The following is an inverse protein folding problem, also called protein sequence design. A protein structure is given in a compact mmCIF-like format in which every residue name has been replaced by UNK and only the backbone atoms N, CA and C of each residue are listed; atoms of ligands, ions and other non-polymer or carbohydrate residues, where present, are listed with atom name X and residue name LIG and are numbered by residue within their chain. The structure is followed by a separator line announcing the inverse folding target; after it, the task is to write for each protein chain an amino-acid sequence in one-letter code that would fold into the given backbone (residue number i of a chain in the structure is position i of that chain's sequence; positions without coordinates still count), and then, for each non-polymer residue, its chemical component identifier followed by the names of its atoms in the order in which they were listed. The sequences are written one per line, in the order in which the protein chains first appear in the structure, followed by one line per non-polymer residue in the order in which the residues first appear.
data_IF_748753830691
#
_entry.id   IF_748753830691
#
_cell.length_a   1.000
_cell.length_b   1.000
_cell.length_c   1.000
_cell.angle_alpha   90.00
_cell.angle_beta   90.00
_cell.angle_gamma   90.00
#
_symmetry.space_group_name_H-M   'P 1'
#
loop_
_entity.id
_entity.type
_entity.pdbx_description
1 polymer ?
#
# COMPACT_ATOMS: atom_id res chain seq x y z
N UNK A 1 -9.53 -4.65 -18.53
CA UNK A 1 -10.90 -4.15 -17.92
C UNK A 1 -11.60 -3.21 -18.83
N UNK A 2 -12.85 -3.10 -19.38
CA UNK A 2 -13.53 -1.96 -19.72
C UNK A 2 -14.01 -1.18 -18.87
N UNK A 3 -13.39 0.47 -18.63
CA UNK A 3 -14.27 1.44 -17.65
C UNK A 3 -15.42 1.05 -17.43
N UNK A 4 -15.99 1.15 -16.43
CA UNK A 4 -17.47 1.40 -16.63
C UNK A 4 -18.07 3.02 -15.70
N UNK A 5 -16.67 3.23 -15.18
CA UNK A 5 -16.96 5.00 -14.64
C UNK A 5 -15.60 6.10 -15.10
N UNK A 6 -15.34 6.63 -14.90
CA UNK A 6 -14.08 7.86 -15.15
C UNK A 6 -13.42 7.10 -16.53
N UNK A 7 -14.02 7.34 -17.57
CA UNK A 7 -13.90 6.88 -18.85
C UNK A 7 -12.49 8.00 -19.31
N UNK A 8 -12.30 8.78 -18.85
CA UNK A 8 -11.18 9.52 -19.29
C UNK A 8 -10.61 10.28 -18.04
N UNK A 9 -10.62 9.48 -16.79
CA UNK A 9 -9.21 9.51 -15.59
C UNK A 9 -9.34 7.54 -15.29
N UNK A 10 -8.18 7.38 -15.74
CA UNK A 10 -7.90 5.73 -15.64
C UNK A 10 -7.35 5.84 -14.08
N UNK A 11 -6.56 6.81 -13.48
CA UNK A 11 -6.25 6.54 -11.96
C UNK A 11 -7.48 6.58 -10.98
N UNK A 12 -8.49 7.51 -11.23
CA UNK A 12 -9.60 7.14 -10.64
C UNK A 12 -10.39 5.67 -10.56
N UNK A 13 -10.46 5.61 -12.00
CA UNK A 13 -11.35 4.25 -12.49
C UNK A 13 -10.61 2.73 -11.55
N UNK A 14 -9.17 3.27 -12.04
CA UNK A 14 -8.40 2.20 -11.02
C UNK A 14 -8.25 1.80 -9.37
N UNK A 15 -8.31 3.24 -8.56
CA UNK A 15 -8.46 2.86 -7.49
C UNK A 15 -9.74 2.88 -7.33
N UNK A 16 -10.84 3.42 -8.29
CA UNK A 16 -12.06 2.54 -7.38
C UNK A 16 -12.51 1.07 -7.98
N UNK A 17 -11.54 0.61 -9.08
CA UNK A 17 -11.78 -1.02 -8.93
C UNK A 17 -10.74 -1.86 -7.67
N UNK A 18 -9.84 -0.99 -7.54
CA UNK A 18 -9.42 -1.45 -6.31
C UNK A 18 -9.94 -2.03 -5.07
N UNK A 19 -10.92 -0.60 -4.96
CA UNK A 19 -11.70 -0.48 -3.60
C UNK A 19 -12.99 -1.90 -3.90
N UNK A 20 -13.42 -2.10 -5.33
CA UNK A 20 -14.53 -3.20 -5.54
C UNK A 20 -13.62 -4.69 -4.98
N UNK A 21 -12.27 -4.61 -5.28
CA UNK A 21 -11.68 -6.02 -5.46
C UNK A 21 -11.60 -6.46 -4.09
N UNK A 22 -11.93 -5.15 -2.76
CA UNK A 22 -11.86 -5.86 -1.33
C UNK A 22 -12.93 -6.43 -1.40
N UNK A 23 -14.09 -6.10 -2.03
CA UNK A 23 -15.75 -7.09 -1.66
C UNK A 23 -15.45 -8.34 -1.17
N UNK A 24 -14.63 -8.97 -1.53
CA UNK A 24 -14.14 -10.61 -1.43
C UNK A 24 -14.21 -11.11 0.30
N UNK A 25 -13.39 -10.29 0.72
CA UNK A 25 -12.85 -10.28 2.02
C UNK A 25 -13.59 -9.20 3.08
N UNK A 26 -14.82 -8.21 2.70
CA UNK A 26 -15.06 -7.16 3.70
C UNK A 26 -14.61 -5.94 3.71
N UNK A 27 -13.32 -5.91 2.74
CA UNK A 27 -12.60 -4.67 2.61
C UNK A 27 -13.70 -3.60 1.95
N UNK A 28 -14.81 -3.61 1.59
CA UNK A 28 -15.47 -3.10 0.49
C UNK A 28 -17.35 -3.19 0.89
N UNK A 29 -18.50 -2.51 -0.01
CA UNK A 29 -19.35 -3.06 -0.48
C UNK A 29 -19.50 -2.66 -1.89
N UNK A 30 -19.97 -3.47 -2.74
CA UNK A 30 -20.37 -3.14 -4.25
C UNK A 30 -21.09 -1.52 -4.65
N UNK A 31 -22.10 -1.72 -3.49
CA UNK A 31 -23.34 -1.01 -4.28
C UNK A 31 -23.09 0.71 -3.29
N UNK A 32 -21.93 0.67 -2.34
CA UNK A 32 -21.20 1.49 -1.66
C UNK A 32 -20.23 2.60 -2.53
N UNK A 33 -19.51 1.59 -3.12
CA UNK A 33 -18.24 2.10 -3.83
C UNK A 33 -18.87 2.25 -5.29
N UNK A 34 -19.71 1.98 -5.66
CA UNK A 34 -20.61 2.60 -6.81
C UNK A 34 -21.34 3.86 -6.41
N UNK A 35 -21.58 4.14 -5.39
CA UNK A 35 -22.70 5.33 -4.71
C UNK A 35 -21.62 6.29 -4.06
N UNK A 36 -20.28 5.88 -4.04
CA UNK A 36 -19.12 6.86 -4.00
C UNK A 36 -18.92 7.60 -5.16
N UNK A 37 -18.38 6.45 -5.59
CA UNK A 37 -17.74 7.26 -7.30
C UNK A 37 -18.48 8.31 -7.81
N UNK A 38 -19.67 7.72 -8.08
CA UNK A 38 -21.00 7.87 -8.51
C UNK A 38 -21.19 10.25 -8.22
N UNK A 39 -20.38 9.96 -7.23
CA UNK A 39 -20.34 11.71 -6.40
C UNK A 39 -19.18 12.39 -6.64
N UNK A 40 -18.15 11.65 -7.43
CA UNK A 40 -16.68 12.51 -7.64
C UNK A 40 -16.83 13.07 -8.79
N UNK A 41 -15.88 13.80 -9.13
CA UNK A 41 -16.24 14.61 -10.54
C UNK A 41 -14.55 14.12 -11.11
N UNK A 42 -14.65 13.32 -11.94
CA UNK A 42 -13.11 13.15 -12.55
C UNK A 42 -12.49 14.34 -13.18
N UNK A 43 -10.58 13.56 -12.76
CA UNK A 43 -9.96 14.77 -12.66
C UNK A 43 -9.47 15.53 -11.21
N UNK A 44 -10.50 15.84 -10.36
CA UNK A 44 -11.08 16.33 -9.33
C UNK A 44 -10.42 15.68 -8.05
N UNK A 45 -9.34 15.67 -7.55
CA UNK A 45 -8.99 14.87 -6.23
C UNK A 45 -9.44 15.59 -4.76
N UNK A 46 -9.96 16.63 -4.74
CA UNK A 46 -11.13 17.30 -3.44
C UNK A 46 -12.24 16.11 -3.58
N UNK A 47 -12.88 16.71 -4.96
CA UNK A 47 -14.02 15.78 -4.91
C UNK A 47 -13.78 14.22 -5.15
N UNK A 48 -12.85 13.79 -5.13
CA UNK A 48 -12.63 12.04 -4.45
C UNK A 48 -12.46 12.00 -3.15
N UNK A 49 -11.41 12.74 -2.42
CA UNK A 49 -11.24 13.08 -1.14
C UNK A 49 -12.90 13.17 -0.59
N UNK A 50 -13.10 14.11 -0.45
CA UNK A 50 -14.44 14.38 0.31
C UNK A 50 -15.40 13.32 -0.06
N UNK A 51 -15.67 12.90 -1.11
CA UNK A 51 -17.08 11.68 -1.23
C UNK A 51 -16.77 10.37 -0.63
N UNK A 52 -14.73 10.01 -0.30
CA UNK A 52 -14.64 8.79 0.28
C UNK A 52 -15.08 8.95 1.22
N UNK A 53 -14.20 9.80 2.39
CA UNK A 53 -14.24 10.80 3.48
C UNK A 53 -15.54 10.98 4.20
N UNK A 54 -16.35 11.14 3.30
CA UNK A 54 -17.79 11.27 4.24
C UNK A 54 -18.31 9.88 4.03
N UNK A 55 -18.26 9.13 3.02
CA UNK A 55 -18.46 7.33 3.11
C UNK A 55 -17.89 6.76 4.61
N UNK A 56 -16.73 7.05 4.89
CA UNK A 56 -15.51 6.58 5.82
C UNK A 56 -16.43 7.06 7.00
N UNK A 57 -16.61 7.81 6.90
CA UNK A 57 -17.51 8.75 8.03
C UNK A 57 -18.27 8.54 9.00
N UNK A 58 -19.33 8.16 7.72
CA UNK A 58 -20.65 7.81 8.09
C UNK A 58 -20.58 6.19 8.54
N UNK A 59 -19.89 4.91 8.30
CA UNK A 59 -20.07 3.96 8.08
C UNK A 59 -19.09 3.81 9.59
N UNK A 60 -17.90 4.30 9.73
CA UNK A 60 -17.67 4.83 11.15
C UNK A 60 -18.43 4.67 12.53
N UNK A 61 -19.35 5.96 12.14
CA UNK A 61 -20.51 6.52 12.89
C UNK A 61 -21.29 5.24 12.92
N UNK A 62 -21.86 4.76 12.64
CA UNK A 62 -22.86 3.80 12.50
C UNK A 62 -22.09 2.51 13.27
N UNK A 63 -21.10 1.97 12.66
CA UNK A 63 -20.45 0.91 13.19
C UNK A 63 -19.64 0.77 14.44
N UNK A 64 -19.61 2.26 15.36
CA UNK A 64 -19.46 2.35 16.63
C UNK A 64 -20.47 2.20 17.76
N UNK A 65 -21.83 2.30 17.07
CA UNK A 65 -23.16 1.95 17.53
C UNK A 65 -23.99 0.30 17.51
N UNK A 66 -23.14 -0.25 16.64
CA UNK A 66 -24.03 -1.43 16.15
C UNK A 66 -23.16 -2.64 17.17
N UNK A 67 -24.03 -3.82 16.89
CA UNK A 67 -23.44 -5.12 17.57
C UNK A 67 -22.31 -5.49 16.94
N UNK A 68 -21.49 -5.96 17.96
CA UNK A 68 -20.24 -6.61 17.74
C UNK A 68 -19.32 -6.57 16.10
N UNK A 69 -20.18 -7.89 15.55
CA UNK A 69 -20.50 -8.11 14.48
C UNK A 69 -20.31 -7.17 12.56
N UNK A 70 -21.33 -6.15 13.27
CA UNK A 70 -21.90 -5.11 12.83
C UNK A 70 -20.46 -4.07 12.28
N UNK A 71 -20.53 -4.33 13.40
CA UNK A 71 -18.85 -2.91 14.16
C UNK A 71 -17.87 -3.43 13.49
N UNK A 72 -17.66 -4.57 14.28
CA UNK A 72 -15.90 -5.03 12.75
C UNK A 72 -16.10 -4.76 11.33
N UNK A 73 -17.17 -5.53 10.51
CA UNK A 73 -17.68 -5.77 9.14
C UNK A 73 -17.57 -3.77 8.62
N UNK A 74 -18.63 -2.96 9.66
CA UNK A 74 -18.52 -1.72 9.07
C UNK A 74 -17.49 -0.68 9.36
N UNK A 75 -16.28 -1.61 10.40
CA UNK A 75 -15.23 -0.72 10.59
C UNK A 75 -13.95 -0.94 9.23
N UNK A 76 -13.73 -2.15 9.02
CA UNK A 76 -13.49 -2.86 7.77
C UNK A 76 -13.32 -1.93 6.75
N UNK A 77 -14.79 -1.45 6.15
CA UNK A 77 -15.30 -0.82 4.90
C UNK A 77 -14.59 0.54 5.25
N UNK A 78 -15.06 0.96 6.65
CA UNK A 78 -14.49 2.51 7.23
C UNK A 78 -12.48 2.73 7.04
N UNK A 79 -12.24 1.54 6.83
CA UNK A 79 -10.41 1.56 7.01
C UNK A 79 -10.48 1.99 5.63
N UNK A 80 -10.97 1.08 4.52
CA UNK A 80 -10.47 1.24 3.48
C UNK A 80 -10.91 2.55 2.45
N UNK A 81 -11.86 2.69 3.13
CA UNK A 81 -12.40 3.82 2.50
C UNK A 81 -11.57 5.11 2.91
N UNK A 82 -11.25 5.67 4.24
CA UNK A 82 -10.35 6.37 4.49
C UNK A 82 -9.37 6.37 4.00
N UNK A 83 -8.40 4.99 3.65
CA UNK A 83 -7.13 4.83 2.51
C UNK A 83 -7.72 5.41 1.44
N UNK A 84 -8.67 5.17 0.81
CA UNK A 84 -8.88 5.30 -0.63
C UNK A 84 -9.11 7.63 -0.24
N UNK A 85 -9.67 7.83 0.57
CA UNK A 85 -10.12 9.19 0.91
C UNK A 85 -8.26 9.84 0.60
N UNK A 86 -7.16 9.61 1.15
CA UNK A 86 -6.06 9.98 1.51
C UNK A 86 -4.98 9.60 0.00
N UNK A 87 -5.63 9.19 -0.91
CA UNK A 87 -4.49 8.08 -2.04
C UNK A 87 -4.42 9.70 -2.80
N UNK A 88 -4.52 10.43 -3.03
CA UNK A 88 -4.56 11.34 -4.17
C UNK A 88 -4.38 12.96 -3.50
N UNK A 89 -3.71 12.87 -2.49
CA UNK A 89 -3.41 13.98 -1.64
C UNK A 89 -2.00 14.50 -1.59
N UNK A 90 -0.97 13.67 -1.93
CA UNK A 90 0.19 13.59 -1.63
C UNK A 90 1.31 14.94 -2.38
N UNK A 91 0.36 15.23 -3.39
CA UNK A 91 0.73 16.29 -4.16
C UNK A 91 1.27 17.59 -3.22
N UNK A 92 0.66 17.36 -2.00
CA UNK A 92 1.10 18.46 -1.08
C UNK A 92 0.78 18.15 0.11
N UNK A 93 2.21 17.73 0.55
CA UNK A 93 2.64 17.06 1.87
C UNK A 93 2.43 17.57 3.16
N UNK A 94 1.99 18.70 3.49
CA UNK A 94 1.52 19.46 4.70
C UNK A 94 -0.03 19.51 4.48
N UNK A 95 -1.07 18.84 3.62
CA UNK A 95 -2.27 18.65 3.93
C UNK A 95 -2.17 17.95 4.84
N UNK A 96 -2.89 18.47 6.17
CA UNK A 96 -3.56 18.34 7.05
C UNK A 96 -4.84 16.80 7.03
N UNK A 97 -5.23 16.46 5.55
CA UNK A 97 -6.20 15.67 5.26
C UNK A 97 -5.86 14.64 5.24
N UNK A 98 -4.19 14.29 4.85
CA UNK A 98 -3.26 13.18 4.17
C UNK A 98 -3.68 12.52 6.28
N UNK A 99 -3.00 12.88 7.31
CA UNK A 99 -3.10 12.51 8.37
C UNK A 99 -4.01 11.85 9.15
N UNK A 100 -4.86 13.27 9.06
CA UNK A 100 -6.60 12.49 9.54
C UNK A 100 -6.92 11.12 8.73
N UNK A 101 -6.78 10.88 7.48
CA UNK A 101 -7.93 9.96 6.60
C UNK A 101 -6.77 8.71 7.20
N UNK A 102 -5.33 8.67 6.90
CA UNK A 102 -4.24 7.66 7.53
C UNK A 102 -5.03 7.22 8.95
N UNK A 103 -4.50 7.95 9.97
CA UNK A 103 -4.93 7.98 11.59
C UNK A 103 -6.54 7.47 11.36
N UNK A 104 -7.34 7.75 11.11
CA UNK A 104 -8.93 7.47 11.35
C UNK A 104 -8.91 5.77 10.48
N UNK A 105 -8.37 5.50 9.31
CA UNK A 105 -8.84 4.08 8.48
C UNK A 105 -7.24 3.04 9.57
N UNK A 106 -6.31 3.53 9.91
CA UNK A 106 -5.89 2.69 10.97
C UNK A 106 -6.41 2.34 12.41
N UNK A 107 -7.10 3.83 12.58
CA UNK A 107 -7.83 3.66 13.91
C UNK A 107 -9.03 2.14 13.54
N UNK A 108 -9.97 2.35 12.64
CA UNK A 108 -11.17 1.92 12.08
C UNK A 108 -10.60 0.46 12.00
N UNK A 109 -9.48 -0.14 11.36
CA UNK A 109 -8.60 -1.48 11.05
C UNK A 109 -8.49 -1.92 12.37
N UNK A 110 -7.52 -1.43 13.15
CA UNK A 110 -7.45 -1.83 14.43
C UNK A 110 -8.26 -2.48 15.19
N UNK A 111 -9.34 -1.51 15.60
CA UNK A 111 -10.52 -1.78 16.20
C UNK A 111 -11.31 -3.37 15.64
N UNK A 112 -11.45 -3.37 14.54
CA UNK A 112 -11.93 -4.26 13.51
C UNK A 112 -11.30 -5.41 14.05
N UNK A 113 -10.08 -5.51 13.78
CA UNK A 113 -9.24 -6.37 13.42
C UNK A 113 -8.68 -7.33 15.35
N UNK A 114 -9.60 -6.11 16.14
CA UNK A 114 -9.26 -6.83 17.54
C UNK A 114 -10.29 -7.79 17.70
N UNK A 115 -11.52 -7.81 17.05
CA UNK A 115 -12.62 -9.19 16.83
C UNK A 115 -12.63 -10.09 16.50
N UNK A 116 -10.89 -10.10 15.92
CA UNK A 116 -10.86 -11.54 14.81
C UNK A 116 -9.95 -12.32 15.29
N UNK A 117 -10.31 -13.80 15.84
CA UNK A 117 -9.33 -14.46 16.23
C UNK A 117 -7.64 -14.46 15.51
N UNK A 118 -6.93 -14.40 16.73
CA UNK A 118 -5.33 -14.61 16.04
C UNK A 118 -4.89 -13.54 15.20
N UNK A 119 -5.45 -12.36 15.09
CA UNK A 119 -5.02 -11.33 14.40
C UNK A 119 -4.74 -10.48 15.70
N UNK A 120 -3.30 -9.66 15.65
CA UNK A 120 -2.92 -9.14 16.52
C UNK A 120 -1.81 -7.80 15.78
N UNK A 121 -1.95 -6.66 16.02
CA UNK A 121 -0.72 -5.44 15.62
C UNK A 121 0.67 -5.79 16.28
N UNK A 122 1.79 -5.57 15.49
CA UNK A 122 2.70 -5.89 15.66
C UNK A 122 3.86 -4.64 15.82
N UNK A 123 5.01 -4.47 16.38
CA UNK A 123 6.11 -3.96 15.93
C UNK A 123 7.25 -4.71 15.89
N UNK A 124 8.00 -4.50 14.48
CA UNK A 124 9.15 -5.20 14.71
C UNK A 124 10.13 -4.41 14.78
N UNK A 125 11.34 -4.70 15.31
CA UNK A 125 12.64 -3.74 15.60
C UNK A 125 13.19 -3.67 14.53
N UNK A 126 13.65 -2.71 14.09
CA UNK A 126 14.34 -2.42 12.60
C UNK A 126 15.05 -0.39 12.28
N UNK A 127 16.72 -1.18 12.42
CA UNK A 127 17.75 -0.39 12.64
C UNK A 127 17.60 0.35 13.94
N UNK A 128 16.79 1.66 14.11
CA UNK A 128 16.33 3.19 15.39
C UNK A 128 15.56 2.84 15.21
N UNK A 129 14.47 2.24 14.84
CA UNK A 129 13.13 2.55 14.62
C UNK A 129 12.02 1.15 14.93
N UNK A 130 11.07 1.34 14.38
CA UNK A 130 10.29 -0.20 14.18
C UNK A 130 9.47 -0.06 12.81
N UNK A 131 9.13 -1.76 12.23
CA UNK A 131 8.22 -1.56 11.47
C UNK A 131 7.04 -1.81 11.56
N UNK A 132 5.44 -0.99 11.57
CA UNK A 132 4.49 -1.70 11.94
C UNK A 132 4.13 -2.63 10.81
N UNK A 133 2.91 -3.69 11.68
CA UNK A 133 2.37 -4.59 10.88
C UNK A 133 1.12 -5.02 11.39
N UNK A 134 0.80 -6.11 11.41
CA UNK A 134 0.26 -7.18 11.64
C UNK A 134 0.24 -8.72 11.69
N UNK A 135 0.54 -9.55 12.40
CA UNK A 135 0.25 -10.56 12.61
C UNK A 135 -1.03 -11.39 13.01
N UNK A 136 -0.74 -12.75 11.65
CA UNK A 136 -2.33 -13.87 11.73
C UNK A 136 -1.87 -15.02 12.45
N UNK A 137 -2.12 -15.16 12.98
CA UNK A 137 -1.82 -16.65 14.01
C UNK A 137 -2.95 -18.03 13.58
N UNK A 138 -2.25 -18.69 12.49
CA UNK A 138 -3.20 -19.97 12.29
C UNK A 138 -3.61 -20.82 13.57
N UNK A 139 -4.47 -21.14 13.43
CA UNK A 139 -5.49 -21.98 14.48
C UNK A 139 -4.54 -23.46 14.83
N UNK A 140 -4.41 -24.31 15.76
CA UNK A 140 -3.99 -25.54 15.55
C UNK A 140 -2.62 -26.14 16.31
N UNK A 141 -2.18 -26.87 16.74
CA UNK A 141 -0.85 -27.24 17.84
C UNK A 141 0.01 -26.82 16.66
N UNK A 142 1.34 -26.99 17.44
CA UNK A 142 2.68 -27.25 16.64
C UNK A 142 3.36 -26.23 15.67
N UNK A 143 4.60 -25.98 15.12
CA UNK A 143 4.76 -25.20 14.19
C UNK A 143 4.21 -25.32 12.96
N UNK A 144 3.99 -23.65 12.71
CA UNK A 144 2.96 -23.80 11.05
C UNK A 144 3.96 -22.99 10.12
N UNK A 145 3.50 -23.29 8.50
CA UNK A 145 4.19 -22.71 7.75
C UNK A 145 3.65 -21.15 7.73
N UNK A 146 4.81 -20.30 7.59
CA UNK A 146 4.55 -18.77 7.38
C UNK A 146 4.69 -17.95 6.00
N UNK A 147 3.81 -17.07 5.84
CA UNK A 147 3.83 -15.78 4.41
C UNK A 147 4.04 -14.77 5.32
N UNK A 148 5.27 -14.21 5.29
CA UNK A 148 5.72 -12.84 4.80
C UNK A 148 4.87 -11.83 3.79
N UNK A 149 4.27 -11.16 4.14
CA UNK A 149 3.47 -10.27 2.99
C UNK A 149 4.11 -8.49 3.59
N UNK A 150 4.31 -8.08 2.32
CA UNK A 150 4.39 -6.53 2.24
C UNK A 150 3.98 -5.96 0.66
N UNK A 151 3.17 -4.84 0.78
CA UNK A 151 3.07 -3.93 -0.35
C UNK A 151 4.07 -3.32 -1.03
N UNK A 152 4.01 -2.74 -2.30
CA UNK A 152 4.70 -2.27 -3.50
C UNK A 152 4.66 -0.39 -2.91
N UNK A 153 4.44 0.16 -3.80
CA UNK A 153 4.65 1.47 -3.88
C UNK A 153 3.46 2.46 -3.34
N UNK A 154 2.11 2.05 -2.95
CA UNK A 154 1.25 2.70 -2.24
C UNK A 154 0.60 2.07 -1.43
N UNK A 155 0.33 0.91 -1.68
CA UNK A 155 -0.69 -0.10 -0.32
C UNK A 155 0.30 -0.12 0.90
N UNK A 156 -1.28 -0.28 1.62
CA UNK A 156 -0.50 -0.40 3.51
C UNK A 156 -0.62 -1.88 3.74
N UNK A 157 -0.33 -2.26 4.97
CA UNK A 157 -0.45 -3.18 5.58
C UNK A 157 -1.74 -3.64 5.68
N UNK A 158 -2.71 -3.03 6.04
CA UNK A 158 -3.81 -3.18 6.39
C UNK A 158 -4.96 -3.94 5.16
N UNK A 159 -4.21 -2.98 3.78
CA UNK A 159 -4.76 -3.51 2.98
C UNK A 159 -4.27 -5.14 2.40
N UNK A 160 -3.66 -6.06 2.95
CA UNK A 160 -2.99 -7.04 2.52
C UNK A 160 -4.00 -8.23 3.51
N UNK A 161 -4.97 -7.44 4.43
CA UNK A 161 -5.85 -8.54 5.39
C UNK A 161 -6.81 -8.90 4.14
N UNK A 162 -7.54 -8.08 2.83
CA UNK A 162 -7.87 -8.46 1.85
C UNK A 162 -7.80 -8.90 1.04
N UNK A 163 -5.75 -8.95 0.63
CA UNK A 163 -5.22 -9.81 -0.76
C UNK A 163 -5.01 -10.53 -0.16
N UNK A 164 -4.61 -11.11 1.16
CA UNK A 164 -4.39 -12.75 1.08
C UNK A 164 -4.01 -13.06 2.84
N UNK A 165 -3.75 -11.75 3.19
CA UNK A 165 -3.32 -12.43 4.71
C UNK A 165 -4.44 -13.22 5.64
N UNK A 166 -5.61 -12.77 5.62
CA UNK A 166 -7.04 -13.76 6.14
C UNK A 166 -6.97 -14.58 5.39
N UNK A 167 -6.88 -14.95 4.32
CA UNK A 167 -6.97 -16.32 3.31
C UNK A 167 -6.10 -16.84 3.96
N UNK A 168 -5.16 -16.62 3.97
CA UNK A 168 -3.49 -17.61 4.61
C UNK A 168 -3.66 -18.07 5.56
N UNK A 169 -4.02 -17.27 6.80
CA UNK A 169 -4.33 -17.54 7.93
C UNK A 169 -5.70 -19.01 8.05
N UNK A 170 -6.53 -18.72 7.44
CA UNK A 170 -7.79 -19.60 7.29
C UNK A 170 -7.50 -20.83 6.68
N UNK A 171 -6.34 -21.12 5.86
CA UNK A 171 -5.43 -22.05 5.20
C UNK A 171 -4.68 -22.66 5.94
N UNK A 172 -4.23 -22.18 7.28
CA UNK A 172 -3.47 -22.82 7.98
C UNK A 172 -1.90 -22.29 8.00
N UNK A 173 -1.57 -21.46 7.61
CA UNK A 173 -0.28 -20.41 7.31
C UNK A 173 -0.40 -19.28 8.64
N UNK A 174 0.61 -19.32 9.26
CA UNK A 174 1.15 -18.08 10.18
C UNK A 174 1.57 -16.86 8.35
N UNK A 175 0.81 -15.77 9.22
CA UNK A 175 0.71 -14.72 7.98
C UNK A 175 1.21 -13.46 8.86
N UNK A 176 2.30 -12.41 8.33
CA UNK A 176 3.01 -11.19 8.57
C UNK A 176 2.79 -10.90 7.43
N UNK A 177 2.06 -9.05 7.94
CA UNK A 177 1.97 -8.43 7.20
C UNK A 177 2.59 -7.46 7.77
N UNK A 178 3.61 -6.30 6.83
CA UNK A 178 4.20 -5.01 7.03
C UNK A 178 4.52 -3.99 6.18
N UNK A 179 4.57 -2.70 6.74
CA UNK A 179 4.75 -1.34 6.33
C UNK A 179 6.46 -1.21 6.14
N UNK A 180 7.43 -1.41 5.35
CA UNK A 180 8.91 -1.03 5.56
C UNK A 180 8.97 0.85 5.20
N UNK A 181 10.20 1.32 4.89
CA UNK A 181 10.40 2.32 4.70
C UNK A 181 9.48 2.96 3.03
N UNK A 182 9.29 3.89 3.24
CA UNK A 182 8.50 4.39 2.37
C UNK A 182 6.86 3.71 1.99
N UNK A 183 6.45 3.29 2.58
CA UNK A 183 5.24 2.27 2.67
C UNK A 183 4.56 2.81 3.75
N UNK A 184 3.23 3.22 3.93
CA UNK A 184 2.33 3.75 4.71
C UNK A 184 2.68 4.21 6.16
N UNK A 185 2.88 3.79 6.64
CA UNK A 185 3.10 3.35 8.18
C UNK A 185 4.13 4.23 8.47
N UNK A 186 4.99 3.46 8.08
CA UNK A 186 6.64 4.12 7.67
C UNK A 186 7.28 5.79 7.37
N UNK A 187 6.31 5.91 6.68
CA UNK A 187 6.24 7.55 6.07
C UNK A 187 5.54 8.04 6.77
N UNK A 188 4.13 7.95 7.44
CA UNK A 188 3.60 8.78 8.49
C UNK A 188 4.25 8.93 9.65
N UNK A 189 4.20 7.48 10.28
CA UNK A 189 5.17 7.70 11.86
C UNK A 189 6.61 8.04 12.50
N UNK A 190 7.01 7.51 11.34
CA UNK A 190 8.77 7.69 11.23
C UNK A 190 9.20 8.42 10.24
N UNK A 191 8.63 8.75 9.24
CA UNK A 191 9.27 9.33 8.26
C UNK A 191 10.24 8.38 7.37
N UNK A 192 10.28 7.60 7.55
CA UNK A 192 11.31 6.40 6.52
C UNK A 192 11.05 6.68 5.25
N UNK A 193 11.75 6.82 4.27
CA UNK A 193 11.86 7.34 3.14
C UNK A 193 11.86 5.65 2.62
N UNK A 194 11.14 5.51 1.45
CA UNK A 194 11.58 4.40 0.11
C UNK A 194 12.98 4.03 0.65
N UNK A 195 13.69 3.09 0.08
CA UNK A 195 15.07 2.85 -0.12
C UNK A 195 15.29 2.05 -0.84
N UNK A 196 16.54 2.06 -2.10
CA UNK A 196 16.76 1.18 -3.34
C UNK A 196 17.38 -0.15 -2.65
N UNK A 197 17.77 -0.33 -1.47
CA UNK A 197 18.39 -1.72 -1.18
C UNK A 197 17.03 -2.29 -0.31
N UNK A 198 16.30 -3.04 -0.94
CA UNK A 198 15.04 -3.66 -0.35
C UNK A 198 15.89 -5.11 0.66
N UNK A 199 16.77 -5.74 0.33
CA UNK A 199 17.34 -6.56 0.76
C UNK A 199 17.87 -6.20 2.22
N UNK A 200 18.23 -5.42 2.76
CA UNK A 200 18.17 -4.75 4.04
C UNK A 200 16.39 -4.62 4.85
N UNK A 201 15.62 -5.07 4.55
CA UNK A 201 14.78 -5.14 5.12
C UNK A 201 13.95 -6.08 5.49
N UNK A 202 13.48 -7.20 4.47
CA UNK A 202 13.25 -8.42 5.01
C UNK A 202 14.19 -9.13 5.70
N UNK A 203 15.53 -9.22 5.90
CA UNK A 203 16.14 -10.19 7.00
C UNK A 203 15.53 -9.43 8.39
N UNK A 204 15.92 -8.61 8.95
CA UNK A 204 15.40 -7.92 10.33
C UNK A 204 13.18 -8.46 10.58
N UNK A 205 12.89 -8.75 9.13
CA UNK A 205 11.34 -8.92 9.60
C UNK A 205 10.92 -10.37 10.07
N UNK A 206 11.87 -11.62 9.11
CA UNK A 206 12.07 -12.77 9.40
C UNK A 206 12.91 -13.12 10.55
N UNK A 207 13.58 -11.92 11.63
CA UNK A 207 14.64 -12.43 12.70
C UNK A 207 13.61 -12.36 13.44
N UNK A 208 12.53 -11.25 13.78
CA UNK A 208 11.25 -11.27 14.36
C UNK A 208 10.13 -12.19 14.44
N UNK A 209 10.34 -12.52 13.05
CA UNK A 209 9.08 -13.96 13.05
C UNK A 209 9.63 -15.10 13.70
N UNK A 210 10.56 -15.45 13.60
CA UNK A 210 11.19 -16.70 13.63
C UNK A 210 11.65 -16.60 15.46
N UNK A 211 11.48 -15.81 16.46
CA UNK A 211 10.81 -15.78 17.68
C UNK A 211 9.86 -16.56 18.28
N UNK A 212 9.31 -16.84 17.79
CA UNK A 212 7.90 -17.33 17.66
C UNK A 212 7.80 -18.89 17.74
N UNK A 213 8.20 -19.11 18.35
CA UNK A 213 8.51 -20.98 18.12
C UNK A 213 7.48 -21.66 17.68
N UNK A 214 6.03 -20.93 17.44
CA UNK A 214 5.09 -21.73 16.60
C UNK A 214 5.55 -21.74 14.70
N UNK A 215 6.26 -20.47 14.66
CA UNK A 215 6.74 -20.52 13.51
C UNK A 215 7.70 -21.21 13.19
N UNK A 216 7.24 -22.14 11.70
CA UNK A 216 8.17 -23.07 11.17
C UNK A 216 9.05 -22.41 10.11
N UNK A 217 10.74 -21.86 10.60
CA UNK A 217 11.25 -20.98 9.74
C UNK A 217 11.37 -21.90 8.27
N UNK A 218 11.63 -23.23 7.93
CA UNK A 218 11.85 -23.81 7.24
C UNK A 218 10.85 -23.90 5.80
N UNK A 219 9.56 -23.34 6.61
CA UNK A 219 8.09 -23.26 5.43
C UNK A 219 7.89 -21.87 5.26
N UNK A 220 9.05 -20.61 5.43
CA UNK A 220 8.39 -19.46 5.16
C UNK A 220 8.50 -18.99 4.12
N UNK A 221 7.93 -18.17 3.12
CA UNK A 221 7.49 -17.67 2.10
C UNK A 221 7.16 -15.98 1.99
N UNK A 222 7.85 -15.71 0.80
CA UNK A 222 7.38 -14.00 0.71
C UNK A 222 6.79 -13.77 0.02
N UNK A 223 6.27 -12.55 0.30
CA UNK A 223 4.94 -12.91 -1.28
C UNK A 223 4.90 -11.18 -1.45
N UNK A 224 5.77 -10.00 -2.02
CA UNK A 224 5.22 -9.01 -2.67
C UNK A 224 4.19 -8.21 -3.61
N UNK A 225 3.51 -7.48 -3.54
CA UNK A 225 2.37 -7.03 -4.04
C UNK A 225 2.59 -5.65 -5.05
N UNK A 226 2.12 -5.41 -6.45
CA UNK A 226 2.83 -4.39 -7.22
C UNK A 226 4.61 -4.35 -7.20
N UNK A 227 4.76 -2.60 -6.89
CA UNK A 227 6.02 -3.02 -6.64
C UNK A 227 6.95 -3.73 -5.77
N UNK A 228 6.07 -4.49 -4.66
CA UNK A 228 6.45 -5.62 -4.16
C UNK A 228 7.07 -6.44 -4.70
N UNK A 229 6.66 -6.98 -5.79
CA UNK A 229 7.05 -7.63 -6.69
C UNK A 229 8.48 -7.95 -7.24
N UNK A 230 8.70 -6.77 -7.42
CA UNK A 230 10.49 -6.21 -7.66
C UNK A 230 10.92 -6.57 -6.37
N UNK A 231 10.51 -5.89 -5.20
CA UNK A 231 11.27 -6.04 -4.09
C UNK A 231 11.39 -7.35 -3.64
N UNK A 232 10.35 -8.14 -3.56
CA UNK A 232 10.89 -9.34 -2.72
C UNK A 232 11.45 -10.36 -3.67
N UNK A 233 11.68 -10.45 -4.75
CA UNK A 233 12.85 -11.06 -5.58
C UNK A 233 14.27 -10.66 -5.03
N UNK A 234 14.24 -9.44 -5.21
CA UNK A 234 15.49 -8.75 -4.64
C UNK A 234 15.66 -9.48 -3.56
N UNK A 235 14.85 -9.14 -2.20
CA UNK A 235 15.10 -9.50 -0.58
C UNK A 235 16.25 -10.73 -0.91
N UNK A 236 15.11 -11.46 -1.78
CA UNK A 236 15.28 -13.25 -1.82
C UNK A 236 16.51 -13.83 -2.42
N UNK A 237 17.47 -12.75 -2.92
CA UNK A 237 18.46 -12.88 -3.43
C UNK A 237 19.43 -12.75 -2.97
N UNK A 238 18.88 -11.76 -1.40
CA UNK A 238 20.21 -12.39 -0.01
C UNK A 238 19.83 -12.46 1.03
N UNK A 239 18.25 -13.39 0.64
CA UNK A 239 18.09 -13.80 2.35
C UNK A 239 17.72 -15.36 1.70
N UNK A 240 18.48 -16.71 1.98
CA UNK A 240 18.32 -17.34 1.72
C UNK A 240 17.50 -18.86 2.81
N UNK A 241 17.02 -17.67 3.91
CA UNK A 241 16.26 -18.39 4.90
C UNK A 241 14.52 -18.80 3.98
N UNK A 242 14.72 -18.04 2.72
CA UNK A 242 12.99 -18.15 2.08
C UNK A 242 12.98 -18.92 1.31
N UNK A 243 11.86 -19.98 1.35
CA UNK A 243 11.28 -21.57 0.95
C UNK A 243 10.61 -21.25 -0.51
N UNK A 244 10.11 -19.92 -0.33
CA UNK A 244 9.93 -19.62 -1.68
C UNK A 244 9.27 -17.87 -1.67
N UNK A 245 9.37 -17.46 -2.46
CA UNK A 245 8.83 -16.33 -3.35
C UNK A 245 8.15 -15.99 -4.35
N UNK A 246 6.43 -15.04 -3.80
CA UNK A 246 5.52 -14.99 -4.64
C UNK A 246 5.89 -13.11 -5.26
N UNK A 247 5.90 -13.01 -6.46
CA UNK A 247 5.73 -11.44 -7.18
C UNK A 247 4.44 -11.16 -7.53
N UNK A 248 3.78 -10.43 -7.29
CA UNK A 248 2.42 -10.40 -7.70
C UNK A 248 2.18 -8.48 -7.73
N UNK A 249 1.83 -8.35 -8.90
CA UNK A 249 2.55 -9.10 -10.21
C UNK A 249 4.26 -8.65 -10.33
N UNK A 250 4.96 -9.12 -11.34
CA UNK A 250 5.95 -9.12 -11.27
C UNK A 250 6.42 -8.24 -12.20
N UNK A 251 7.39 -7.42 -11.29
CA UNK A 251 8.29 -6.30 -11.90
C UNK A 251 9.17 -6.30 -11.48
N UNK A 252 10.22 -5.88 -13.43
CA UNK A 252 11.72 -6.34 -13.31
C UNK A 252 12.41 -4.43 -13.10
N UNK A 253 11.77 -3.76 -13.64
CA UNK A 253 11.92 -2.27 -13.84
C UNK A 253 10.77 -1.63 -13.02
N UNK A 254 10.96 -1.04 -12.73
CA UNK A 254 9.53 0.45 -11.93
C UNK A 254 9.82 1.48 -12.61
N UNK A 255 11.12 2.11 -13.15
CA UNK A 255 11.53 3.73 -14.00
C UNK A 255 10.84 2.93 -15.39
N UNK A 256 10.60 2.16 -15.69
CA UNK A 256 9.97 2.15 -17.21
C UNK A 256 8.59 2.17 -17.19
N UNK A 257 7.85 2.07 -15.96
CA UNK A 257 6.53 2.89 -16.00
C UNK A 257 6.47 4.48 -15.76
N UNK A 258 7.21 4.77 -15.83
CA UNK A 258 7.52 6.42 -15.32
C UNK A 258 8.39 6.98 -16.85
N UNK A 259 9.02 6.55 -17.38
CA UNK A 259 9.89 6.78 -18.64
C UNK A 259 9.50 6.56 -19.72
N UNK A 260 8.21 5.60 -20.14
CA UNK A 260 7.69 5.18 -21.36
C UNK A 260 6.41 5.99 -21.36
N UNK A 261 6.40 7.26 -20.43
CA UNK A 261 5.45 8.49 -20.80
C UNK A 261 6.09 9.45 -21.28
N UNK A 262 7.45 9.45 -21.33
CA UNK A 262 8.38 10.50 -21.56
C UNK A 262 8.66 10.19 -23.28
N UNK A 263 8.83 11.65 -24.12
CA UNK A 263 9.61 11.36 -25.50
C UNK A 263 10.96 11.20 -25.60
N UNK A 264 11.66 9.98 -24.47
CA UNK A 264 12.85 10.08 -24.54
C UNK A 264 13.15 8.39 -24.38
N UNK A 265 13.89 7.75 -24.94
CA UNK A 265 14.50 6.41 -24.51
C UNK A 265 14.56 6.50 -23.21
N UNK A 266 14.03 4.97 -22.44
CA UNK A 266 14.60 5.20 -21.12
C UNK A 266 15.99 5.44 -20.26
N UNK A 267 16.96 4.98 -21.14
CA UNK A 267 18.15 5.19 -20.87
C UNK A 267 18.81 6.73 -20.65
N UNK A 268 17.91 7.25 -22.34
CA UNK A 268 18.18 8.71 -21.68
C UNK A 268 17.64 9.04 -20.88
N UNK A 269 16.07 9.38 -20.45
CA UNK A 269 15.68 9.94 -19.02
C UNK A 269 15.80 9.23 -17.73
N UNK A 270 16.63 8.32 -17.91
CA UNK A 270 17.35 7.85 -16.39
C UNK A 270 18.32 8.87 -16.22
N UNK A 271 19.44 8.73 -17.28
CA UNK A 271 20.76 9.88 -17.67
C UNK A 271 20.38 10.89 -17.30
N UNK A 272 19.29 11.88 -17.88
CA UNK A 272 19.09 12.98 -17.82
C UNK A 272 18.72 13.50 -16.18
N UNK A 273 17.59 12.09 -15.81
CA UNK A 273 17.19 12.93 -14.60
C UNK A 273 18.27 12.43 -13.50
N UNK A 274 19.74 11.63 -13.81
CA UNK A 274 20.48 11.82 -12.66
C UNK A 274 22.05 12.75 -12.65
N UNK A 275 21.16 13.79 -13.99
CA UNK A 275 22.46 14.91 -14.00
C UNK A 275 22.03 15.85 -12.65
N UNK A 276 23.11 16.39 -12.31
CA UNK A 276 23.15 17.72 -11.04
C UNK A 276 22.33 18.49 -11.47
N UNK A 277 22.32 19.28 -13.38
CA UNK A 277 20.90 20.18 -13.53
C UNK A 277 20.65 19.85 -14.69
N UNK A 278 19.41 20.20 -15.37
CA UNK A 278 18.84 19.92 -16.59
C UNK A 278 17.21 20.53 -16.36
N UNK A 279 17.73 21.62 -16.39
CA UNK A 279 15.99 22.93 -16.83
C UNK A 279 14.88 22.03 -17.90
N UNK A 280 15.51 21.47 -19.40
CA UNK A 280 15.07 21.16 -20.09
C UNK A 280 13.83 20.02 -19.91
N UNK A 281 14.79 18.72 -19.09
CA UNK A 281 14.45 17.66 -18.54
C UNK A 281 13.02 17.87 -17.18
N UNK A 282 13.49 19.10 -16.94
CA UNK A 282 12.22 19.47 -15.53
C UNK A 282 10.92 19.81 -16.08
N UNK A 283 11.22 20.37 -17.26
CA UNK A 283 10.15 21.15 -18.27
C UNK A 283 9.53 19.94 -19.06
N UNK A 284 10.58 18.69 -19.46
CA UNK A 284 9.79 18.01 -19.71
C UNK A 284 8.72 17.03 -19.05
N UNK A 285 9.55 16.71 -17.58
CA UNK A 285 8.71 16.22 -16.98
C UNK A 285 7.14 16.86 -16.63
N UNK A 286 7.49 17.83 -15.95
CA UNK A 286 6.40 18.88 -15.76
C UNK A 286 5.36 19.18 -16.57
N UNK A 287 5.71 19.11 -17.95
CA UNK A 287 4.32 18.79 -19.10
C UNK A 287 4.04 17.83 -19.25
N UNK A 288 4.78 16.66 -18.87
CA UNK A 288 4.38 15.06 -19.00
C UNK A 288 3.22 14.94 -17.80
N UNK A 289 3.59 15.53 -17.08
CA UNK A 289 2.45 15.74 -15.66
C UNK A 289 1.76 16.34 -16.05
N UNK A 290 1.22 17.53 -16.11
CA UNK A 290 0.01 18.19 -16.90
C UNK A 290 -0.58 17.85 -17.70
N UNK A 291 0.01 16.80 -18.47
CA UNK A 291 -1.37 16.37 -19.62
C UNK A 291 -1.10 14.73 -19.39
N UNK A 292 -1.04 14.07 -18.37
CA UNK A 292 -1.47 12.37 -18.21
C UNK A 292 -1.25 12.46 -16.28
N UNK A 293 -2.62 11.85 -16.05
CA UNK A 293 -3.09 12.02 -14.69
C UNK A 293 -2.46 10.60 -14.25
N UNK A 294 -1.62 9.74 -14.72
CA UNK A 294 -0.93 8.93 -14.31
C UNK A 294 0.20 9.41 -13.63
N UNK A 295 0.99 9.62 -14.68
CA UNK A 295 2.41 10.93 -14.17
C UNK A 295 2.12 11.44 -13.06
N UNK A 296 0.93 12.16 -13.01
CA UNK A 296 0.78 13.90 -12.17
C UNK A 296 0.72 12.78 -10.80
N UNK A 297 -0.48 11.97 -10.67
CA UNK A 297 -0.22 10.88 -9.38
C UNK A 297 1.13 10.59 -8.97
N UNK A 298 1.82 9.62 -9.64
CA UNK A 298 3.01 8.87 -9.92
C UNK A 298 4.05 9.29 -9.19
N UNK A 299 4.43 10.86 -9.59
CA UNK A 299 5.35 11.97 -9.21
C UNK A 299 4.91 12.64 -7.64
N UNK A 300 3.80 12.64 -8.02
CA UNK A 300 3.07 13.23 -6.41
C UNK A 300 3.02 12.15 -5.29
N UNK A 301 2.92 11.40 -5.50
CA UNK A 301 3.22 10.26 -4.64
C UNK A 301 4.74 9.60 -4.46
N UNK A 302 5.48 9.66 -5.39
CA UNK A 302 6.60 9.38 -5.55
C UNK A 302 7.47 10.16 -4.85
N UNK A 303 7.54 11.60 -4.75
CA UNK A 303 8.34 12.14 -4.21
C UNK A 303 7.63 12.15 -2.56
N UNK A 304 6.72 12.21 -2.17
CA UNK A 304 5.78 11.68 -1.20
C UNK A 304 6.75 10.42 -0.07
N UNK A 305 6.55 9.36 -0.79
CA UNK A 305 7.38 8.12 -0.06
C UNK A 305 8.67 8.23 -0.26
N UNK A 306 9.30 8.75 -1.16
CA UNK A 306 11.01 9.06 -1.43
C UNK A 306 11.27 10.32 -0.37
N UNK A 307 10.88 10.79 -0.54
CA UNK A 307 11.11 12.58 0.27
C UNK A 307 12.25 13.22 -1.11
N UNK A 308 11.84 12.75 -2.03
CA UNK A 308 13.01 13.87 -3.14
C UNK A 308 12.05 15.03 -3.25
N UNK A 309 13.46 16.12 -3.67
CA UNK A 309 12.89 17.53 -3.81
C UNK A 309 11.91 17.95 -4.61
N UNK A 310 12.65 16.96 -5.98
CA UNK A 310 11.91 17.14 -7.16
C UNK A 310 11.87 16.01 -7.91
N UNK A 311 10.88 16.36 -9.14
CA UNK A 311 10.28 15.39 -9.53
C UNK A 311 11.34 14.02 -10.99
N UNK A 312 12.38 15.19 -10.73
CA UNK A 312 13.82 14.86 -11.40
C UNK A 312 15.03 13.84 -10.55
N UNK A 313 14.93 14.12 -9.39
CA UNK A 313 15.47 13.32 -8.02
C UNK A 313 14.84 11.99 -7.88
N UNK A 314 12.98 11.91 -8.21
CA UNK A 314 12.22 10.72 -8.00
C UNK A 314 13.00 10.10 -9.24
N UNK A 315 12.96 10.35 -10.00
CA UNK A 315 12.89 9.69 -11.23
C UNK A 315 14.53 9.44 -11.66
N UNK A 316 15.46 9.51 -10.83
CA UNK A 316 17.19 8.86 -11.03
C UNK A 316 16.71 7.81 -10.35
#
# INVERSE_FOLDING_TARGET
MKQLMFHDDPPFWFETLRNLGLAAYGGSDVGEVIATASRVTPGDYDSWHAAWLSTAERLEAEARGSHPVSARDGLLRASSYYRAAEFFLHGHPEDPRIEHAYERGVSCFRDAIARFPGVTPVEIPYEDTVLHGYFYRAAGEGPRPAVVMHNGFDGAAEELHFSGALGGQERGYHVLTFDGPGQPAAIHRDGAAFRPDWENVVGPVLDFLTQDPGVDPARTALLGVSLGGYLAPRAAAYEPRLAAVVALDGVFDAVSALTAHLPLSHEEAVRRAAAEHDEEMDRLIADARARNPILRWAFDHGRYVTRTSNDREFLA
#
